data_IF_271022456605
#
_entry.id   IF_271022456605
#
_cell.length_a   1.000
_cell.length_b   1.000
_cell.length_c   1.000
_cell.angle_alpha   90.00
_cell.angle_beta   90.00
_cell.angle_gamma   90.00
#
_symmetry.space_group_name_H-M   'P 1'
#
loop_
_entity.id
_entity.type
_entity.pdbx_description
1 polymer ?
#
# COMPACT_ATOMS: atom_id res chain seq x y z
N UNK A 1 -10.66 -20.63 -17.37
CA UNK A 1 -10.67 -19.86 -15.99
C UNK A 1 -9.73 -20.26 -15.55
N UNK A 2 -8.15 -20.57 -16.14
CA UNK A 2 -7.08 -20.43 -14.86
C UNK A 2 -6.06 -19.16 -15.37
N UNK A 3 -6.09 -18.62 -16.71
CA UNK A 3 -4.94 -17.48 -17.33
C UNK A 3 -5.19 -16.08 -16.02
N UNK A 4 -6.73 -15.88 -15.69
CA UNK A 4 -6.92 -14.66 -15.13
C UNK A 4 -6.71 -15.15 -12.95
N UNK A 5 -6.48 -16.10 -12.21
CA UNK A 5 -5.46 -16.43 -11.70
C UNK A 5 -4.03 -16.02 -11.80
N UNK A 6 -3.33 -16.65 -12.10
CA UNK A 6 -1.90 -16.68 -12.22
C UNK A 6 -1.62 -15.53 -12.60
N UNK A 7 -2.27 -14.60 -13.33
CA UNK A 7 -1.60 -13.52 -13.64
C UNK A 7 -2.04 -12.49 -12.04
N UNK A 8 -3.12 -12.81 -11.56
CA UNK A 8 -3.58 -11.89 -10.09
C UNK A 8 -2.74 -12.59 -8.54
N UNK A 9 -2.07 -14.12 -8.79
CA UNK A 9 -0.75 -14.05 -7.98
C UNK A 9 0.79 -13.30 -8.00
N UNK A 10 0.95 -12.96 -9.23
CA UNK A 10 2.37 -12.92 -9.14
C UNK A 10 2.00 -10.91 -9.07
N UNK A 11 0.62 -10.09 -9.24
CA UNK A 11 0.91 -8.77 -8.80
C UNK A 11 1.51 -8.49 -7.76
N UNK A 12 0.99 -9.24 -6.41
CA UNK A 12 1.27 -8.69 -5.43
C UNK A 12 3.02 -8.99 -5.17
N UNK A 13 3.35 -10.39 -5.36
CA UNK A 13 5.09 -10.14 -5.66
C UNK A 13 5.76 -9.36 -6.78
N UNK A 14 5.67 -8.47 -7.61
CA UNK A 14 5.82 -7.73 -8.64
C UNK A 14 5.57 -6.19 -8.06
N UNK A 15 4.72 -6.17 -6.93
CA UNK A 15 4.66 -4.66 -6.03
C UNK A 15 5.40 -4.81 -5.25
N UNK A 16 5.53 -5.72 -4.29
CA UNK A 16 6.44 -6.33 -3.13
C UNK A 16 7.91 -5.86 -3.68
N UNK A 17 8.35 -6.15 -4.92
CA UNK A 17 9.92 -6.31 -5.25
C UNK A 17 10.03 -5.28 -5.81
N UNK A 18 9.26 -4.28 -6.51
CA UNK A 18 9.27 -2.92 -6.91
C UNK A 18 9.42 -1.93 -5.74
N UNK A 19 8.59 -2.44 -4.45
CA UNK A 19 8.89 -1.64 -3.33
C UNK A 19 9.98 -1.85 -2.48
N UNK A 20 10.43 -3.03 -2.77
CA UNK A 20 11.98 -3.37 -1.99
C UNK A 20 13.10 -3.35 -2.64
N UNK A 21 13.05 -2.85 -4.05
CA UNK A 21 14.12 -2.22 -5.18
C UNK A 21 14.59 -0.85 -4.46
N UNK A 22 13.50 0.58 -4.25
CA UNK A 22 13.62 1.37 -4.31
C UNK A 22 13.80 1.81 -2.46
N UNK A 23 13.59 0.66 -1.88
CA UNK A 23 13.74 0.83 -0.62
C UNK A 23 15.19 0.95 -0.01
N UNK A 24 15.92 0.21 -0.79
CA UNK A 24 17.75 -0.10 -0.70
C UNK A 24 18.33 0.89 0.02
N UNK A 25 17.75 2.34 -0.79
CA UNK A 25 18.40 3.59 -0.87
C UNK A 25 18.00 3.86 1.00
N UNK A 26 17.17 3.37 2.15
CA UNK A 26 17.17 3.87 3.07
C UNK A 26 17.49 2.65 4.09
N UNK A 27 18.23 3.55 5.33
CA UNK A 27 18.54 2.59 6.26
C UNK A 27 17.21 1.96 7.41
N UNK A 28 16.39 2.58 6.96
CA UNK A 28 14.81 2.25 8.00
C UNK A 28 13.69 2.59 7.20
N UNK A 29 13.54 1.90 6.16
CA UNK A 29 12.41 2.88 5.26
C UNK A 29 11.19 2.95 6.08
N UNK A 30 10.19 3.70 5.49
CA UNK A 30 8.65 3.88 6.24
C UNK A 30 8.03 4.07 4.82
N UNK A 31 7.42 2.74 4.93
CA UNK A 31 5.65 2.33 3.87
C UNK A 31 4.97 2.89 4.07
N UNK A 32 4.11 3.33 3.21
CA UNK A 32 3.09 3.92 3.29
C UNK A 32 2.13 3.11 2.69
N UNK A 33 0.85 1.88 2.92
CA UNK A 33 0.73 1.19 1.82
C UNK A 33 -0.68 1.96 2.22
N UNK A 34 -1.24 2.41 0.83
CA UNK A 34 -2.47 3.04 0.74
C UNK A 34 -3.93 2.77 -0.21
N UNK A 35 -4.64 1.79 1.40
CA UNK A 35 -5.70 0.69 0.08
C UNK A 35 -5.40 -1.01 1.29
N UNK A 36 -6.67 -0.94 1.27
CA UNK A 36 -6.23 -2.68 1.96
C UNK A 36 -7.18 -3.61 1.24
N UNK A 37 -8.73 -2.94 1.08
CA UNK A 37 -9.78 -3.66 0.35
C UNK A 37 -9.22 -4.36 -0.61
N UNK A 38 -10.75 -5.53 -1.15
CA UNK A 38 -10.46 -5.93 -2.59
C UNK A 38 -10.90 -4.59 -3.58
N UNK A 39 -11.15 -4.04 -3.37
CA UNK A 39 -11.89 -3.10 -4.63
C UNK A 39 -11.82 -1.59 -4.11
N UNK A 40 -12.00 -0.61 -4.81
CA UNK A 40 -12.54 0.66 -4.19
C UNK A 40 -13.73 0.78 -3.80
N UNK A 41 -13.72 1.88 -2.72
CA UNK A 41 -14.52 2.13 -2.14
C UNK A 41 -16.05 1.44 -1.26
N UNK A 42 -14.76 0.06 -1.16
CA UNK A 42 -15.97 -0.66 -0.32
C UNK A 42 -14.88 -0.84 1.04
N UNK A 43 -15.51 -1.86 2.29
CA UNK A 43 -14.82 -2.05 3.36
C UNK A 43 -14.51 -3.74 3.35
N UNK A 44 -14.61 -4.65 2.31
CA UNK A 44 -14.36 -5.83 2.00
C UNK A 44 -13.20 -5.85 1.80
N UNK A 45 -12.32 -6.69 2.53
CA UNK A 45 -10.87 -7.38 2.72
C UNK A 45 -10.92 -8.52 2.53
N UNK A 46 -11.30 -9.38 1.99
CA UNK A 46 -11.30 -10.77 2.43
C UNK A 46 -10.49 -11.00 0.84
N UNK A 47 -9.68 -11.63 0.42
CA UNK A 47 -8.72 -12.47 -0.50
C UNK A 47 -8.15 -11.09 -0.81
N UNK A 48 -7.89 -9.93 -0.44
CA UNK A 48 -7.04 -8.45 -1.40
C UNK A 48 -5.60 -8.57 -1.08
N UNK A 49 -5.35 -8.86 -2.32
CA UNK A 49 -3.95 -8.39 -2.34
C UNK A 49 -3.16 -7.32 -1.87
N UNK A 50 -3.83 -6.60 -1.52
CA UNK A 50 -3.01 -5.49 -0.94
C UNK A 50 -2.71 -5.88 0.42
N UNK A 51 -3.49 -6.72 1.46
CA UNK A 51 -3.06 -7.40 2.58
C UNK A 51 -2.03 -8.14 1.92
N UNK A 52 -2.07 -9.16 1.46
CA UNK A 52 -0.55 -9.84 0.90
C UNK A 52 0.32 -8.82 0.76
N UNK A 53 0.40 -7.66 0.20
CA UNK A 53 1.82 -6.77 -0.13
C UNK A 53 1.85 -6.50 1.09
N UNK A 54 1.46 -5.63 1.88
CA UNK A 54 1.83 -5.19 3.27
C UNK A 54 2.27 -6.37 4.55
N UNK A 55 1.46 -7.78 4.35
CA UNK A 55 2.12 -8.82 5.28
C UNK A 55 3.52 -9.10 4.54
N UNK A 56 3.55 -9.29 3.32
CA UNK A 56 5.15 -9.47 2.84
C UNK A 56 6.39 -8.62 3.46
N UNK A 57 5.89 -7.38 3.22
CA UNK A 57 6.65 -5.86 3.19
C UNK A 57 7.33 -6.14 5.10
N UNK A 58 6.06 -6.47 6.24
CA UNK A 58 6.19 -6.49 7.10
C UNK A 58 6.72 -7.78 7.84
N UNK A 59 6.59 -8.60 7.15
CA UNK A 59 7.70 -10.09 7.14
C UNK A 59 9.32 -9.82 6.83
N UNK A 60 9.53 -8.89 5.71
CA UNK A 60 11.14 -8.69 5.58
C UNK A 60 11.62 -7.56 6.94
N UNK A 61 11.25 -7.50 7.82
CA UNK A 61 11.22 -7.14 9.12
C UNK A 61 12.15 -5.67 9.18
N UNK A 62 12.22 -5.28 8.17
CA UNK A 62 13.34 -3.50 8.25
C UNK A 62 12.58 -2.63 7.60
N UNK A 63 11.68 -2.90 7.18
CA UNK A 63 10.50 -1.62 7.20
C UNK A 63 9.44 -1.26 8.19
N UNK A 64 9.20 -0.13 8.52
CA UNK A 64 8.55 0.34 8.90
C UNK A 64 7.12 0.61 8.22
N UNK A 65 5.63 0.30 8.56
CA UNK A 65 4.64 -0.46 7.64
C UNK A 65 3.72 0.79 7.99
N UNK A 66 3.01 1.40 7.58
CA UNK A 66 2.39 2.55 7.53
C UNK A 66 1.09 2.29 7.06
N UNK A 67 -0.38 1.65 7.80
CA UNK A 67 -1.42 1.47 6.45
C UNK A 67 -2.47 2.91 6.30
N UNK A 68 -3.09 2.99 5.45
CA UNK A 68 -4.31 3.52 5.56
C UNK A 68 -5.43 3.42 4.45
N UNK A 69 -6.45 2.98 4.80
CA UNK A 69 -7.68 2.62 4.05
C UNK A 69 -9.29 3.79 4.78
N UNK A 70 -9.56 4.22 4.02
CA UNK A 70 -10.75 5.48 3.94
C UNK A 70 -11.78 4.22 4.31
N UNK A 71 -12.21 4.00 3.66
CA UNK A 71 -13.11 2.34 4.55
C UNK A 71 -12.84 1.79 5.60
N UNK A 72 -12.18 1.21 6.09
CA UNK A 72 -11.43 0.49 7.27
C UNK A 72 -11.36 1.55 8.55
N UNK A 73 -11.57 1.18 9.78
CA UNK A 73 -11.80 1.49 10.94
C UNK A 73 -10.24 0.95 11.59
N UNK A 74 -9.65 0.19 11.14
CA UNK A 74 -8.39 -0.93 11.59
C UNK A 74 -7.55 -1.76 10.73
N UNK A 75 -6.80 -2.16 11.51
CA UNK A 75 -6.26 -3.05 10.75
C UNK A 75 -6.91 -4.27 10.51
N UNK A 76 -6.96 -5.21 9.69
CA UNK A 76 -6.92 -7.07 9.35
C UNK A 76 -6.33 -7.86 10.26
N UNK A 77 -6.79 -8.66 11.11
CA UNK A 77 -6.23 -9.47 12.01
C UNK A 77 -4.73 -9.61 11.52
N UNK A 78 -4.26 -10.15 10.82
CA UNK A 78 -3.33 -10.60 9.94
C UNK A 78 -2.18 -9.58 10.54
N UNK A 79 -2.29 -8.14 9.88
CA UNK A 79 -1.95 -7.02 10.09
C UNK A 79 -1.35 -6.69 11.49
N UNK A 80 -2.57 -6.58 11.98
CA UNK A 80 -2.75 -6.16 13.67
C UNK A 80 -1.77 -7.08 14.18
N UNK A 81 -1.22 -8.14 13.64
CA UNK A 81 -0.31 -9.32 14.89
C UNK A 81 0.77 -9.05 14.55
N UNK A 82 1.22 -8.38 13.23
CA UNK A 82 2.97 -7.28 12.87
C UNK A 82 3.16 -6.34 13.60
N UNK A 83 4.56 -6.69 14.52
CA UNK A 83 4.76 -4.96 15.63
C UNK A 83 5.57 -3.71 14.63
N UNK A 84 5.70 -3.74 13.53
CA UNK A 84 6.06 -3.45 12.57
C UNK A 84 5.00 -2.52 11.43
N UNK A 85 4.00 -3.11 11.65
CA UNK A 85 2.33 -2.04 11.00
C UNK A 85 1.32 -1.51 12.04
N UNK A 86 0.86 -0.44 11.55
CA UNK A 86 0.43 0.38 11.87
C UNK A 86 -1.14 1.12 11.35
N UNK A 87 -2.07 1.75 11.80
CA UNK A 87 -2.95 2.41 10.78
C UNK A 87 -2.92 3.48 11.20
N UNK A 88 -3.08 4.79 10.56
CA UNK A 88 -3.01 5.59 10.97
C UNK A 88 -4.26 6.49 9.48
N UNK A 89 -4.18 7.99 9.59
CA UNK A 89 -5.09 8.66 8.32
C UNK A 89 -3.99 8.41 7.30
N UNK A 90 -4.59 9.02 6.15
CA UNK A 90 -4.09 8.93 4.56
C UNK A 90 -3.04 9.59 4.78
N UNK A 91 -3.26 11.07 5.06
CA UNK A 91 -2.51 12.16 5.33
C UNK A 91 -1.22 12.07 5.75
N UNK A 92 -1.41 11.53 7.27
CA UNK A 92 -0.55 11.45 8.17
C UNK A 92 0.80 10.61 7.31
N UNK A 93 0.21 8.97 6.65
CA UNK A 93 0.63 7.91 6.28
C UNK A 93 2.05 8.57 5.22
N UNK A 94 1.12 9.27 4.28
CA UNK A 94 1.77 9.92 3.27
C UNK A 94 3.17 10.91 3.45
N UNK A 95 3.21 11.42 4.28
CA UNK A 95 3.67 12.71 5.22
C UNK A 95 4.92 11.68 5.76
N UNK A 96 4.69 10.68 6.34
CA UNK A 96 5.76 9.89 7.93
C UNK A 96 6.33 9.07 6.45
N UNK A 97 6.14 8.82 5.12
CA UNK A 97 6.73 7.41 4.45
C UNK A 97 7.49 8.39 3.74
N UNK A 98 8.69 7.23 3.24
CA UNK A 98 10.19 7.33 2.09
C UNK A 98 8.96 6.93 1.22
N UNK A 99 8.25 5.49 1.03
CA UNK A 99 7.81 5.24 -0.20
C UNK A 99 6.06 5.04 0.23
N UNK A 100 5.51 5.63 -0.95
CA UNK A 100 3.84 5.58 -0.91
C UNK A 100 3.51 4.56 -2.38
N UNK A 101 2.68 3.27 -1.22
CA UNK A 101 2.45 1.93 -2.31
C UNK A 101 0.88 2.71 -2.64
N UNK A 102 -0.10 3.06 -4.05
CA UNK A 102 -0.95 3.15 -3.98
C UNK A 102 -1.53 1.65 -4.61
N UNK A 103 -2.17 0.99 -3.58
CA UNK A 103 -2.56 -0.43 -3.80
C UNK A 103 -4.06 -0.89 -3.85
N UNK A 104 -5.26 0.42 -3.71
CA UNK A 104 -6.57 0.30 -4.01
C UNK A 104 -6.70 1.39 -4.15
N UNK A 105 -7.20 1.99 -5.40
CA UNK A 105 -7.64 3.35 -5.96
C UNK A 105 -9.15 4.19 -5.32
N UNK A 106 -9.28 4.29 -4.56
CA UNK A 106 -10.34 4.90 -3.51
C UNK A 106 -10.49 6.33 -3.55
N UNK A 107 -11.81 6.77 -4.05
CA UNK A 107 -12.51 8.16 -4.69
C UNK A 107 -11.32 9.09 -3.41
N UNK A 108 -11.39 8.79 -2.72
CA UNK A 108 -10.79 9.96 -1.05
C UNK A 108 -9.44 10.12 -1.61
N UNK A 109 -8.37 9.00 -2.55
CA UNK A 109 -6.84 9.21 -2.59
C UNK A 109 -6.71 10.31 -3.46
N UNK A 110 -7.52 10.48 -4.68
CA UNK A 110 -7.67 11.71 -5.49
C UNK A 110 -7.16 12.70 -4.85
N UNK A 111 -7.87 13.48 -3.80
CA UNK A 111 -7.51 14.47 -2.86
C UNK A 111 -6.33 14.85 -2.29
N UNK A 112 -5.20 13.47 -2.03
CA UNK A 112 -3.81 13.55 -1.19
C UNK A 112 -3.11 14.69 -2.52
N UNK A 113 -2.95 15.93 -1.58
CA UNK A 113 -1.88 16.82 -2.30
C UNK A 113 -1.04 16.47 -3.12
N UNK A 114 -0.72 17.12 -3.92
CA UNK A 114 0.54 16.43 -5.41
C UNK A 114 1.89 16.47 -4.73
N UNK A 115 1.78 17.54 -3.96
CA UNK A 115 3.48 18.19 -3.59
C UNK A 115 3.69 17.39 -2.45
N UNK A 116 2.95 16.43 -1.59
CA UNK A 116 3.10 15.40 -1.12
C UNK A 116 3.49 14.57 -1.42
N UNK A 117 3.08 14.01 -2.45
CA UNK A 117 3.37 12.88 -2.79
C UNK A 117 4.89 12.47 -4.44
N UNK A 118 5.09 14.22 -4.37
CA UNK A 118 5.96 14.47 -4.95
C UNK A 118 7.39 14.42 -4.42
N UNK A 119 7.09 14.28 -3.57
CA UNK A 119 8.54 14.56 -2.19
C UNK A 119 8.70 12.90 -1.63
N UNK A 120 8.15 12.00 -2.37
CA UNK A 120 8.24 10.79 -1.85
C UNK A 120 8.21 9.76 -3.38
N UNK A 121 8.27 8.35 -2.70
CA UNK A 121 8.91 7.76 -3.85
C UNK A 121 7.18 6.70 -3.97
N UNK A 122 6.47 7.28 -4.96
CA UNK A 122 5.72 6.71 -5.51
C UNK A 122 5.66 5.43 -6.52
N UNK A 123 4.33 4.22 -5.52
CA UNK A 123 4.70 2.99 -6.38
C UNK A 123 2.93 2.96 -6.94
N UNK A 124 2.67 3.14 -8.13
CA UNK A 124 1.10 3.36 -8.30
C UNK A 124 0.75 1.88 -8.80
N UNK A 125 0.35 1.28 -8.26
CA UNK A 125 -0.39 -0.52 -8.58
C UNK A 125 -1.66 -0.05 -9.30
N UNK A 126 -2.22 1.19 -9.38
CA UNK A 126 -3.68 1.31 -9.74
C UNK A 126 -4.05 2.14 -10.37
N UNK A 127 -2.60 3.08 -11.03
CA UNK A 127 -2.85 4.20 -12.21
C UNK A 127 -3.25 5.46 -12.06
N UNK A 128 -4.15 5.49 -10.57
CA UNK A 128 -4.35 6.81 -9.98
C UNK A 128 -3.48 7.96 -10.19
N UNK A 129 -2.68 8.27 -10.15
CA UNK A 129 -1.68 9.14 -10.22
C UNK A 129 -0.85 9.49 -11.99
N UNK A 130 -1.30 8.39 -12.75
CA UNK A 130 -1.35 8.90 -14.33
C UNK A 130 -2.59 9.56 -14.48
N UNK A 131 -3.66 9.51 -14.39
CA UNK A 131 -4.69 10.58 -14.64
C UNK A 131 -5.02 11.81 -14.99
N UNK A 132 -3.87 12.62 -14.41
CA UNK A 132 -3.67 13.79 -14.47
C UNK A 132 -2.34 14.77 -15.20
N UNK A 133 -2.03 13.65 -16.24
CA UNK A 133 -0.57 14.40 -16.93
C UNK A 133 -1.25 14.86 -17.97
#
# INVERSE_FOLDING_TARGET
IRTAREVNDGKPKFVVSQIRERAERFKRPVVACLGLTYKPDVDDTRESPAIAIASQLACAGQDRILVADPNLTGLPEELAAMPNVSFCETLEAVRQADIVALLVAHSPFRKIPREELMRRVVIDATGLTHQHA
#
